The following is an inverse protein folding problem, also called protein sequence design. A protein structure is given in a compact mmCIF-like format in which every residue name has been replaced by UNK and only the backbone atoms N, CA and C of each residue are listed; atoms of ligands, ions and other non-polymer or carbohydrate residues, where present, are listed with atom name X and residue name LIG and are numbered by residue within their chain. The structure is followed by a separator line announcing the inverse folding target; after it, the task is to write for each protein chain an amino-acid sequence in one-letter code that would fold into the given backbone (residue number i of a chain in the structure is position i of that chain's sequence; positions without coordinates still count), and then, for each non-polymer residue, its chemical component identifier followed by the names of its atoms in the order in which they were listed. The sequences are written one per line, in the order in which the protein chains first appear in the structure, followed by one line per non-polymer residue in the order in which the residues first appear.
data_IF_771610196279
#
_entry.id   IF_771610196279
#
_cell.length_a   1.000
_cell.length_b   1.000
_cell.length_c   1.000
_cell.angle_alpha   90.00
_cell.angle_beta   90.00
_cell.angle_gamma   90.00
#
_symmetry.space_group_name_H-M   'P 1'
#
loop_
_entity.id
_entity.type
_entity.pdbx_description
1 polymer ?
#
# COMPACT_ATOMS: atom_id res chain seq x y z
N UNK A 1 -20.28 -63.59 25.66
CA UNK A 1 -18.75 -62.67 26.40
C UNK A 1 -18.76 -61.97 25.13
N UNK A 2 -19.11 -60.62 25.03
CA UNK A 2 -18.62 -59.64 24.18
C UNK A 2 -17.29 -58.72 25.01
N UNK A 3 -16.10 -58.67 23.90
CA UNK A 3 -15.19 -58.26 24.20
C UNK A 3 -14.85 -57.05 23.74
N UNK A 4 -15.09 -55.91 24.27
CA UNK A 4 -14.98 -54.27 23.71
C UNK A 4 -13.36 -54.26 23.55
N UNK A 5 -13.29 -53.73 22.34
CA UNK A 5 -12.05 -53.32 21.88
C UNK A 5 -11.61 -51.63 22.30
N UNK A 6 -10.82 -51.69 22.70
CA UNK A 6 -11.16 -50.19 23.28
C UNK A 6 -9.67 -49.52 22.21
N UNK A 7 -10.07 -48.06 21.36
CA UNK A 7 -9.29 -47.75 21.00
C UNK A 7 -8.31 -46.80 21.53
N UNK A 8 -7.54 -46.28 20.70
CA UNK A 8 -6.13 -45.29 21.19
C UNK A 8 -6.15 -44.30 21.99
N UNK A 9 -5.56 -44.61 23.45
CA UNK A 9 -5.88 -43.38 23.60
C UNK A 9 -5.63 -41.97 24.01
N UNK A 10 -6.61 -40.59 24.26
CA UNK A 10 -6.66 -39.58 23.90
C UNK A 10 -4.82 -38.61 24.25
N UNK A 11 -4.47 -37.83 23.73
CA UNK A 11 -3.16 -37.16 23.62
C UNK A 11 -3.51 -36.07 25.28
N UNK A 12 -2.28 -36.08 26.00
CA UNK A 12 -2.58 -34.81 26.86
C UNK A 12 -2.49 -33.75 26.40
N UNK A 13 -3.24 -32.92 27.48
CA UNK A 13 -4.21 -31.70 27.71
C UNK A 13 -2.41 -30.56 27.54
N UNK A 14 -2.46 -29.91 26.06
CA UNK A 14 -0.83 -28.96 25.68
C UNK A 14 -1.70 -27.51 26.42
N UNK A 15 -0.70 -27.60 27.57
CA UNK A 15 -0.75 -26.21 28.29
C UNK A 15 -0.83 -24.97 27.81
N UNK A 16 -1.71 -24.46 28.15
CA UNK A 16 -2.61 -23.16 27.39
C UNK A 16 -1.88 -22.25 26.93
N UNK A 17 -0.32 -21.75 27.17
CA UNK A 17 0.38 -20.95 27.07
C UNK A 17 1.14 -21.04 25.65
N UNK A 18 1.18 -21.64 24.73
CA UNK A 18 1.10 -22.31 23.26
C UNK A 18 0.04 -22.15 22.48
N UNK A 19 -0.87 -22.85 22.85
CA UNK A 19 -2.25 -22.38 21.47
C UNK A 19 -2.23 -21.21 20.69
N UNK A 20 -1.84 -20.39 21.26
CA UNK A 20 -2.22 -18.89 20.39
C UNK A 20 -1.55 -18.69 19.23
N UNK A 21 -0.25 -19.60 19.62
CA UNK A 21 0.84 -19.15 18.27
C UNK A 21 0.75 -20.55 17.15
N UNK A 22 0.54 -21.64 18.45
CA UNK A 22 -0.12 -23.04 16.98
C UNK A 22 -0.85 -22.28 16.38
N UNK A 23 -1.94 -21.76 16.23
CA UNK A 23 -3.45 -20.93 16.20
C UNK A 23 -2.81 -20.33 15.09
N UNK A 24 -1.70 -19.35 14.91
CA UNK A 24 -1.65 -17.97 14.80
C UNK A 24 -1.12 -18.60 13.34
N UNK A 25 0.02 -19.64 13.23
CA UNK A 25 0.69 -20.63 12.66
C UNK A 25 0.19 -21.43 11.20
N UNK A 26 -1.27 -22.01 11.89
CA UNK A 26 -1.72 -23.37 10.89
C UNK A 26 -2.77 -22.66 10.54
N UNK A 27 -3.61 -20.68 10.65
CA UNK A 27 -4.38 -20.25 9.84
C UNK A 27 -3.05 -19.41 8.81
N UNK A 28 -3.56 -19.40 7.59
CA UNK A 28 -3.04 -18.79 6.40
C UNK A 28 -3.36 -17.40 6.34
N UNK A 29 -4.72 -17.17 7.07
CA UNK A 29 -4.97 -15.50 6.98
C UNK A 29 -4.30 -14.45 7.99
N UNK A 30 -4.05 -15.42 9.53
CA UNK A 30 -3.71 -14.73 10.47
C UNK A 30 -2.24 -14.92 10.30
N UNK A 31 -1.37 -15.94 9.67
CA UNK A 31 -0.13 -15.78 9.50
C UNK A 31 0.76 -14.56 8.58
N UNK A 32 -0.13 -14.49 7.42
CA UNK A 32 -0.03 -13.53 6.85
C UNK A 32 0.08 -11.97 6.71
N UNK A 33 -1.07 -11.55 7.88
CA UNK A 33 -1.21 -10.91 9.11
C UNK A 33 -0.17 -10.65 9.59
N UNK A 34 0.24 -11.38 10.26
CA UNK A 34 1.52 -11.37 11.53
C UNK A 34 2.62 -10.98 10.83
N UNK A 35 2.83 -11.70 9.34
CA UNK A 35 4.40 -11.22 8.75
C UNK A 35 4.42 -9.97 8.24
N UNK A 36 2.93 -9.01 7.73
CA UNK A 36 3.03 -8.03 7.26
C UNK A 36 3.17 -7.19 8.66
N UNK A 37 2.71 -7.13 10.27
CA UNK A 37 2.54 -6.94 11.14
C UNK A 37 4.22 -6.07 11.13
N UNK A 38 4.94 -7.59 11.82
CA UNK A 38 6.55 -7.37 11.85
C UNK A 38 6.94 -6.58 10.97
N UNK A 39 6.57 -6.99 9.66
CA UNK A 39 7.45 -6.38 7.99
C UNK A 39 7.38 -4.73 8.61
N UNK A 40 6.05 -4.22 8.43
CA UNK A 40 6.28 -2.69 8.57
C UNK A 40 6.71 -2.08 10.42
N UNK A 41 6.74 -3.11 11.20
CA UNK A 41 7.30 -2.84 12.37
C UNK A 41 8.67 -2.51 12.35
N UNK A 42 8.94 -3.63 11.73
CA UNK A 42 10.70 -3.34 11.61
C UNK A 42 11.37 -2.25 10.63
N UNK A 43 10.30 -2.23 9.90
CA UNK A 43 10.53 -0.84 8.58
C UNK A 43 10.52 0.38 8.75
N UNK A 44 9.56 0.65 9.31
CA UNK A 44 9.35 2.03 10.54
C UNK A 44 10.86 1.95 11.48
N UNK A 45 11.21 1.06 12.14
CA UNK A 45 12.21 1.39 13.19
C UNK A 45 13.14 1.45 12.62
N UNK A 46 13.83 0.73 10.98
CA UNK A 46 14.76 1.16 10.48
C UNK A 46 14.93 2.39 9.99
N UNK A 47 14.14 2.73 9.34
CA UNK A 47 13.52 4.14 8.76
C UNK A 47 13.98 5.39 9.87
N UNK A 48 13.30 5.17 10.88
CA UNK A 48 13.83 6.05 12.56
C UNK A 48 15.32 6.04 13.01
N UNK A 49 15.54 4.69 12.46
CA UNK A 49 17.34 4.86 12.47
C UNK A 49 18.15 5.97 11.56
N UNK A 50 17.53 5.85 10.65
CA UNK A 50 18.05 6.13 9.18
C UNK A 50 18.26 7.83 9.17
N UNK A 51 17.12 8.67 9.99
CA UNK A 51 16.69 9.49 10.47
C UNK A 51 17.28 10.61 11.84
N UNK A 52 18.00 9.36 12.27
CA UNK A 52 18.24 10.17 13.28
C UNK A 52 19.42 11.61 13.09
N UNK A 53 19.65 13.16 13.50
CA UNK A 53 20.48 13.69 13.57
C UNK A 53 21.97 13.07 14.10
N UNK A 54 22.77 12.90 13.39
CA UNK A 54 24.06 12.81 13.95
C UNK A 54 24.35 13.67 15.34
N UNK A 55 24.51 12.89 16.41
CA UNK A 55 24.70 13.44 17.65
C UNK A 55 26.46 13.43 17.62
N UNK A 56 26.68 14.83 17.09
CA UNK A 56 27.97 15.32 17.41
C UNK A 56 28.39 14.94 18.98
N UNK A 57 28.89 14.64 19.47
CA UNK A 57 29.62 14.34 20.79
C UNK A 57 30.00 16.05 21.07
N UNK A 58 30.08 16.16 22.46
CA UNK A 58 29.85 17.70 23.05
C UNK A 58 31.68 17.62 22.48
N UNK A 59 32.22 18.38 22.26
CA UNK A 59 33.28 19.20 22.88
C UNK A 59 34.65 18.91 22.77
N UNK A 60 35.19 18.28 22.03
CA UNK A 60 36.70 18.84 22.05
C UNK A 60 37.79 19.08 20.91
N UNK A 61 37.74 20.09 21.23
CA UNK A 61 39.21 20.52 19.41
C UNK A 61 39.39 19.66 19.27
N UNK A 62 40.14 19.51 17.79
CA UNK A 62 41.54 18.41 17.42
C UNK A 62 42.24 18.56 17.50
N UNK A 63 42.72 20.49 17.88
CA UNK A 63 43.75 20.82 17.98
C UNK A 63 44.44 20.34 19.62
N UNK A 64 43.55 20.51 20.54
CA UNK A 64 44.13 19.70 21.97
C UNK A 64 44.96 18.67 22.06
N UNK A 65 44.26 17.83 21.28
CA UNK A 65 44.75 15.92 21.18
C UNK A 65 46.02 15.91 20.94
N UNK A 66 47.00 17.10 20.42
CA UNK A 66 48.46 16.97 20.01
C UNK A 66 49.30 18.23 20.00
N UNK A 67 48.80 18.71 21.06
CA UNK A 67 49.62 20.18 21.14
C UNK A 67 50.29 19.60 22.45
N UNK A 68 51.81 20.65 22.31
CA UNK A 68 52.67 20.78 23.30
C UNK A 68 52.77 20.92 24.86
N UNK A 69 53.01 19.76 25.98
CA UNK A 69 52.52 20.05 27.12
C UNK A 69 53.03 21.63 27.92
N UNK A 70 53.86 22.25 27.27
CA UNK A 70 54.64 23.26 27.74
C UNK A 70 54.28 25.00 27.57
N UNK A 71 53.09 24.47 26.44
CA UNK A 71 52.85 26.10 25.93
C UNK A 71 52.14 26.45 27.27
N UNK A 72 52.60 27.72 27.24
CA UNK A 72 51.77 28.71 28.06
C UNK A 72 50.34 29.37 27.08
N UNK A 73 49.24 28.90 27.74
CA UNK A 73 48.17 29.52 27.07
C UNK A 73 48.12 31.36 27.04
N UNK A 74 47.80 31.25 25.52
CA UNK A 74 48.46 32.98 25.33
C UNK A 74 46.88 33.86 25.68
N UNK A 75 47.48 34.59 26.85
CA UNK A 75 46.57 35.68 27.08
C UNK A 75 45.55 36.72 26.32
N UNK A 76 46.36 36.55 24.79
CA UNK A 76 45.57 37.27 23.76
C UNK A 76 44.14 36.66 23.55
N UNK A 77 43.71 35.43 23.72
CA UNK A 77 42.33 34.56 23.71
C UNK A 77 41.70 35.04 24.20
N UNK A 78 41.97 35.38 25.76
CA UNK A 78 40.76 35.84 26.73
C UNK A 78 40.26 37.59 26.83
N UNK A 79 41.25 38.59 26.34
CA UNK A 79 41.03 39.73 25.86
C UNK A 79 39.96 39.39 24.53
N UNK A 80 40.43 38.49 23.44
CA UNK A 80 39.58 38.67 22.17
C UNK A 80 38.27 38.06 22.41
N UNK A 81 38.56 36.96 23.48
CA UNK A 81 36.97 36.38 23.81
C UNK A 81 35.98 37.30 24.85
N UNK A 82 36.56 37.79 25.54
CA UNK A 82 36.36 38.85 26.55
C UNK A 82 35.77 39.91 25.38
N UNK A 83 36.22 40.64 24.27
CA UNK A 83 35.77 41.45 22.87
C UNK A 83 34.51 40.54 22.40
N UNK A 84 34.64 39.63 22.24
CA UNK A 84 33.56 38.84 21.59
C UNK A 84 32.62 38.37 22.20
N UNK A 85 32.49 38.34 23.48
CA UNK A 85 31.42 37.80 24.73
C UNK A 85 30.40 39.25 25.03
N UNK A 86 31.21 40.68 24.59
CA UNK A 86 30.14 42.01 24.66
C UNK A 86 30.35 42.54 23.35
N UNK A 87 30.74 41.70 21.74
CA UNK A 87 30.02 41.91 20.64
C UNK A 87 28.50 41.47 20.47
N UNK A 88 27.53 42.44 20.44
CA UNK A 88 26.50 42.37 20.39
C UNK A 88 26.13 42.71 18.96
N UNK A 89 25.78 41.73 18.48
CA UNK A 89 26.11 41.51 16.65
C UNK A 89 24.49 42.17 16.44
N UNK A 90 24.58 43.28 15.84
CA UNK A 90 23.12 43.79 15.31
C UNK A 90 23.05 43.54 13.79
N UNK A 91 22.23 42.99 13.44
CA UNK A 91 22.17 42.20 11.79
C UNK A 91 21.77 43.31 10.58
N UNK A 92 22.31 43.28 9.71
CA UNK A 92 21.84 44.29 8.70
C UNK A 92 20.48 43.81 8.06
N UNK A 93 19.90 44.59 7.76
CA UNK A 93 18.59 45.26 7.42
C UNK A 93 18.30 43.90 6.54
N UNK A 94 19.23 43.45 5.57
CA UNK A 94 19.23 42.44 5.00
C UNK A 94 19.36 41.04 5.52
N UNK A 95 20.37 40.98 6.27
CA UNK A 95 19.96 40.07 7.14
C UNK A 95 18.77 39.25 8.13
N UNK A 96 18.18 40.49 8.38
CA UNK A 96 16.98 40.91 9.57
C UNK A 96 15.98 40.34 8.11
N UNK A 97 15.95 40.62 7.18
CA UNK A 97 14.88 40.35 5.84
C UNK A 97 14.96 38.77 5.39
N UNK A 98 16.24 38.72 4.98
CA UNK A 98 16.33 36.64 5.13
C UNK A 98 16.35 36.36 6.16
N UNK A 99 16.21 36.46 7.48
CA UNK A 99 15.67 35.47 8.48
C UNK A 99 14.25 35.46 9.03
N UNK A 100 13.84 37.00 8.29
CA UNK A 100 12.22 36.50 8.21
C UNK A 100 11.65 36.04 6.95
N UNK A 101 12.30 35.59 5.86
CA UNK A 101 12.18 34.75 4.90
C UNK A 101 12.33 33.69 5.18
N UNK A 102 13.48 33.35 4.89
CA UNK A 102 13.86 31.91 5.26
C UNK A 102 14.49 31.71 6.31
N UNK A 103 14.50 32.10 7.50
CA UNK A 103 15.66 32.03 8.71
C UNK A 103 14.32 31.04 9.58
N UNK A 104 14.81 30.94 10.88
CA UNK A 104 13.85 30.41 11.97
C UNK A 104 12.49 31.12 12.83
N UNK A 105 12.69 31.96 12.57
CA UNK A 105 11.73 33.27 12.63
C UNK A 105 10.09 32.73 12.00
N UNK A 106 9.38 32.14 13.05
CA UNK A 106 8.27 31.71 12.45
C UNK A 106 7.43 33.34 12.88
N UNK A 107 6.67 33.48 11.62
CA UNK A 107 5.98 35.10 11.50
C UNK A 107 4.72 34.54 12.19
N UNK A 108 4.34 35.29 13.56
CA UNK A 108 2.84 35.22 13.95
C UNK A 108 1.80 34.65 13.07
N UNK A 109 1.12 33.45 12.58
CA UNK A 109 0.35 33.25 11.85
C UNK A 109 -0.82 33.97 11.86
N UNK A 110 -1.21 34.70 10.83
CA UNK A 110 -2.05 35.72 10.51
C UNK A 110 -3.16 35.14 9.54
N UNK A 111 -4.70 34.84 9.89
CA UNK A 111 -5.78 34.35 9.52
C UNK A 111 -6.23 35.40 8.64
N UNK A 112 -6.37 36.64 8.78
CA UNK A 112 -6.64 37.56 7.54
C UNK A 112 -5.63 37.64 5.97
N UNK A 113 -4.67 37.28 6.92
CA UNK A 113 -3.49 37.74 5.03
C UNK A 113 -4.18 36.34 4.45
N UNK A 114 -4.90 37.27 3.42
CA UNK A 114 -4.78 36.88 1.87
C UNK A 114 -3.02 36.16 1.63
N UNK A 115 -2.97 35.06 0.95
CA UNK A 115 -1.63 34.41 0.36
C UNK A 115 -1.72 35.07 -1.36
N UNK A 116 -0.74 36.18 -1.37
CA UNK A 116 0.13 36.56 -2.41
C UNK A 116 0.33 35.64 -3.24
N UNK A 117 -1.18 35.55 -4.08
CA UNK A 117 -1.75 34.52 -5.26
C UNK A 117 -0.73 34.95 -6.56
N UNK A 118 0.30 34.28 -6.55
CA UNK A 118 1.28 34.73 -7.85
C UNK A 118 0.52 34.46 -8.93
N UNK A 119 -0.40 35.54 -9.93
CA UNK A 119 -0.77 35.01 -11.14
C UNK A 119 -0.08 34.42 -11.79
N UNK A 120 0.39 33.39 -11.98
CA UNK A 120 1.55 32.85 -13.36
C UNK A 120 0.53 32.80 -14.16
N UNK A 121 1.36 33.00 -15.39
CA UNK A 121 0.42 32.92 -17.11
C UNK A 121 0.06 31.89 -17.28
N UNK A 122 0.34 30.59 -16.53
CA UNK A 122 -0.61 29.45 -16.32
C UNK A 122 -0.79 29.05 -15.18
N UNK A 123 -1.76 29.48 -14.44
CA UNK A 123 -2.44 29.21 -13.13
C UNK A 123 -3.67 28.24 -13.84
N UNK A 124 -3.19 27.17 -13.51
CA UNK A 124 -4.83 26.50 -13.38
C UNK A 124 -6.08 27.36 -13.17
N UNK A 125 -7.13 27.05 -12.85
CA UNK A 125 -8.33 27.29 -11.81
C UNK A 125 -8.03 26.74 -10.80
N UNK A 126 -8.55 27.69 -9.59
CA UNK A 126 -8.32 27.16 -8.20
C UNK A 126 -9.23 26.07 -8.74
N UNK A 127 -8.96 25.28 -8.40
CA UNK A 127 -9.82 24.08 -7.75
C UNK A 127 -10.67 24.26 -6.43
N UNK A 128 -11.82 24.25 -6.29
CA UNK A 128 -12.90 24.23 -5.60
C UNK A 128 -12.77 23.33 -4.83
N UNK A 129 -13.05 22.81 -3.66
CA UNK A 129 -12.64 22.23 -2.13
C UNK A 129 -13.43 21.12 -2.30
N UNK A 130 -14.44 21.12 -2.94
CA UNK A 130 -15.51 20.06 -3.60
C UNK A 130 -14.66 19.32 -4.68
N UNK A 131 -14.30 19.80 -5.55
CA UNK A 131 -13.06 19.15 -6.97
C UNK A 131 -12.13 18.23 -6.40
N UNK A 132 -11.10 19.31 -5.15
CA UNK A 132 -10.07 18.76 -5.01
C UNK A 132 -10.12 17.40 -3.66
N UNK A 133 -11.66 17.44 -3.06
CA UNK A 133 -11.53 16.01 -2.54
C UNK A 133 -12.19 15.17 -3.61
N UNK A 134 -13.17 15.04 -4.71
CA UNK A 134 -12.71 14.21 -5.62
C UNK A 134 -12.15 13.62 -6.70
N UNK A 135 -10.90 14.70 -6.40
CA UNK A 135 -9.33 14.42 -7.29
C UNK A 135 -9.02 13.36 -6.40
N UNK A 136 -8.54 13.71 -4.99
CA UNK A 136 -8.38 12.40 -3.85
C UNK A 136 -8.95 11.19 -3.63
N UNK A 137 -9.99 11.45 -3.52
CA UNK A 137 -11.44 10.43 -4.03
C UNK A 137 -10.31 9.13 -5.25
N UNK A 138 -10.18 10.26 -6.72
CA UNK A 138 -9.99 9.10 -7.65
C UNK A 138 -8.60 8.81 -7.47
N UNK A 139 -7.29 9.41 -6.81
CA UNK A 139 -6.33 9.33 -6.71
C UNK A 139 -5.88 8.26 -5.76
N UNK A 140 -6.56 8.08 -4.71
CA UNK A 140 -7.03 6.83 -3.91
C UNK A 140 -6.63 5.08 -4.33
N UNK A 141 -6.09 4.26 -4.22
CA UNK A 141 -6.29 3.30 -4.81
C UNK A 141 -7.44 1.87 -4.21
N UNK A 142 -7.81 2.41 -2.78
CA UNK A 142 -8.97 1.71 -2.99
C UNK A 142 -10.12 1.88 -3.18
N UNK A 143 -10.38 3.33 -3.72
CA UNK A 143 -11.27 3.63 -4.26
C UNK A 143 -11.38 3.25 -5.78
N UNK A 144 -9.75 3.59 -6.32
CA UNK A 144 -9.82 2.76 -7.95
C UNK A 144 -10.13 1.31 -7.73
N UNK A 145 -9.49 0.37 -6.90
CA UNK A 145 -10.01 -0.72 -6.87
C UNK A 145 -11.56 -1.40 -6.50
N UNK A 146 -11.79 -0.41 -5.50
CA UNK A 146 -13.34 -0.69 -5.22
C UNK A 146 -13.94 -0.69 -7.06
N UNK A 147 -14.00 0.67 -6.85
CA UNK A 147 -14.70 0.88 -8.61
C UNK A 147 -14.52 -0.28 -9.45
N UNK A 148 -13.06 -0.81 -9.90
CA UNK A 148 -13.36 -1.49 -10.83
C UNK A 148 -13.44 -3.32 -10.30
N UNK A 149 -13.92 -3.42 -9.11
CA UNK A 149 -14.01 -4.47 -8.52
C UNK A 149 -15.88 -4.57 -8.78
N UNK A 150 -16.68 -3.53 -8.65
CA UNK A 150 -18.09 -3.16 -8.95
C UNK A 150 -18.60 -3.47 -10.54
N UNK A 151 -17.43 -2.85 -11.06
CA UNK A 151 -17.75 -2.67 -13.07
C UNK A 151 -17.34 -4.62 -13.05
N UNK A 152 -16.22 -5.17 -12.14
CA UNK A 152 -16.22 -6.49 -12.65
C UNK A 152 -16.93 -7.56 -12.22
N UNK A 153 -17.68 -7.29 -11.43
CA UNK A 153 -18.51 -7.62 -10.77
C UNK A 153 -20.09 -7.60 -11.62
N UNK A 154 -20.39 -6.62 -12.56
CA UNK A 154 -21.13 -6.32 -13.35
C UNK A 154 -21.16 -7.67 -14.31
N UNK A 155 -19.79 -7.09 -15.14
CA UNK A 155 -19.55 -7.77 -16.49
C UNK A 155 -19.73 -9.09 -15.47
N UNK A 156 -19.28 -9.70 -14.53
CA UNK A 156 -19.39 -11.21 -14.03
C UNK A 156 -20.73 -11.88 -14.04
N UNK A 157 -21.49 -11.02 -13.89
CA UNK A 157 -23.16 -11.15 -13.68
C UNK A 157 -23.64 -11.61 -15.04
N UNK A 158 -23.21 -10.27 -16.24
CA UNK A 158 -24.22 -10.28 -17.67
C UNK A 158 -22.98 -11.76 -18.10
N UNK A 159 -21.60 -12.23 -18.26
CA UNK A 159 -21.24 -13.31 -18.67
C UNK A 159 -21.71 -14.41 -17.75
N UNK A 160 -22.23 -14.37 -16.52
CA UNK A 160 -23.26 -15.42 -15.99
C UNK A 160 -24.43 -15.78 -16.55
N UNK A 161 -24.88 -14.55 -16.60
CA UNK A 161 -26.36 -14.58 -17.36
C UNK A 161 -26.63 -15.09 -19.31
N UNK A 162 -25.23 -14.83 -19.87
CA UNK A 162 -25.22 -15.24 -21.24
C UNK A 162 -25.23 -16.49 -21.18
N UNK A 163 -23.90 -17.32 -20.28
CA UNK A 163 -23.89 -18.43 -19.92
C UNK A 163 -24.99 -19.50 -19.70
N UNK A 164 -25.71 -19.19 -18.67
CA UNK A 164 -27.23 -19.78 -18.18
C UNK A 164 -28.45 -20.25 -19.44
N UNK A 165 -27.91 -18.87 -20.11
CA UNK A 165 -29.25 -18.54 -21.46
C UNK A 165 -28.80 -19.99 -22.73
N UNK A 166 -27.23 -19.92 -22.94
CA UNK A 166 -26.72 -20.43 -24.02
C UNK A 166 -26.58 -22.44 -23.66
N UNK A 167 -26.19 -22.34 -22.30
CA UNK A 167 -26.58 -23.71 -21.91
C UNK A 167 -27.21 -24.39 -20.46
N UNK A 168 -28.61 -24.39 -20.42
CA UNK A 168 -29.21 -24.43 -19.38
C UNK A 168 -29.19 -26.14 -18.88
N UNK A 169 -28.31 -26.80 -19.45
CA UNK A 169 -28.13 -28.40 -19.08
C UNK A 169 -27.02 -28.37 -18.04
N UNK A 170 -26.36 -27.53 -18.12
CA UNK A 170 -25.61 -27.55 -16.83
C UNK A 170 -25.98 -26.97 -15.82
N UNK A 171 -27.01 -26.93 -15.92
CA UNK A 171 -28.10 -26.35 -14.20
C UNK A 171 -28.87 -27.93 -13.78
N UNK A 172 -28.65 -29.02 -13.98
CA UNK A 172 -29.09 -30.13 -14.05
C UNK A 172 -28.72 -31.08 -12.60
N UNK A 173 -27.90 -29.81 -11.82
CA UNK A 173 -27.24 -30.96 -10.56
C UNK A 173 -28.60 -31.08 -9.45
N UNK A 174 -29.27 -32.17 -9.65
CA UNK A 174 -30.25 -32.20 -8.94
C UNK A 174 -31.00 -33.53 -9.75
N UNK A 175 -30.67 -34.28 -11.00
CA UNK A 175 -30.96 -35.72 -10.67
C UNK A 175 -32.71 -35.87 -11.18
N UNK A 176 -33.40 -35.28 -10.79
CA UNK A 176 -34.97 -35.22 -11.49
C UNK A 176 -35.45 -34.95 -13.22
N UNK A 177 -35.24 -35.11 -13.46
CA UNK A 177 -35.97 -35.26 -15.29
C UNK A 177 -37.25 -34.78 -15.14
N UNK A 178 -38.03 -35.00 -14.02
CA UNK A 178 -39.31 -35.50 -14.25
C UNK A 178 -40.54 -34.38 -13.68
N UNK A 179 -39.66 -33.39 -12.41
CA UNK A 179 -40.53 -32.10 -12.18
C UNK A 179 -39.47 -31.08 -13.41
N UNK A 180 -41.02 -30.52 -13.90
CA UNK A 180 -41.03 -29.09 -14.61
C UNK A 180 -40.43 -28.10 -13.62
N UNK A 181 -39.29 -27.80 -13.85
CA UNK A 181 -38.39 -26.70 -13.00
C UNK A 181 -39.52 -25.55 -12.95
N UNK A 182 -39.73 -25.18 -11.84
CA UNK A 182 -40.30 -24.12 -11.47
C UNK A 182 -39.27 -23.09 -11.60
N UNK A 183 -40.01 -22.03 -12.24
CA UNK A 183 -39.25 -20.87 -12.91
C UNK A 183 -38.44 -19.93 -11.19
N UNK A 184 -38.78 -20.22 -9.90
CA UNK A 184 -38.36 -20.04 -9.08
C UNK A 184 -37.43 -20.44 -8.94
N UNK A 185 -37.02 -21.90 -9.27
CA UNK A 185 -35.65 -22.78 -8.70
C UNK A 185 -35.29 -22.83 -9.92
N UNK A 186 -34.93 -22.26 -11.03
CA UNK A 186 -33.75 -21.74 -12.13
C UNK A 186 -33.62 -20.76 -12.01
N UNK A 187 -34.55 -19.78 -11.35
CA UNK A 187 -33.75 -18.10 -10.85
C UNK A 187 -33.20 -18.17 -9.76
N UNK A 188 -33.37 -19.51 -8.47
CA UNK A 188 -32.47 -19.06 -7.48
C UNK A 188 -31.04 -19.89 -8.42
N UNK A 189 -30.86 -21.07 -8.83
CA UNK A 189 -30.14 -21.51 -9.31
C UNK A 189 -29.07 -20.71 -10.25
N UNK A 190 -29.57 -20.23 -11.10
CA UNK A 190 -28.99 -19.06 -11.85
C UNK A 190 -28.33 -17.78 -11.37
N UNK A 191 -28.92 -17.59 -10.26
CA UNK A 191 -28.70 -16.60 -10.00
C UNK A 191 -27.73 -16.74 -8.37
N UNK A 192 -27.36 -18.07 -8.14
CA UNK A 192 -26.18 -18.43 -7.31
C UNK A 192 -24.82 -18.87 -8.32
N UNK A 193 -24.93 -19.16 -9.32
CA UNK A 193 -24.29 -18.96 -10.64
C UNK A 193 -23.82 -17.33 -10.76
N UNK A 194 -24.87 -16.76 -11.18
CA UNK A 194 -24.45 -15.14 -11.72
C UNK A 194 -23.40 -14.70 -10.66
N UNK A 195 -23.47 -14.84 -9.24
CA UNK A 195 -23.28 -14.30 -7.76
C UNK A 195 -21.79 -15.15 -7.68
N UNK A 196 -21.50 -15.89 -8.04
CA UNK A 196 -20.14 -17.10 -7.88
C UNK A 196 -19.18 -16.40 -8.95
N UNK A 197 -19.66 -16.29 -10.03
CA UNK A 197 -18.97 -15.60 -11.52
C UNK A 197 -18.61 -14.07 -11.30
N UNK A 198 -19.72 -12.99 -10.85
CA UNK A 198 -19.65 -11.89 -10.33
C UNK A 198 -18.60 -11.60 -9.16
N UNK A 199 -18.52 -13.02 -8.28
CA UNK A 199 -17.69 -13.16 -6.96
C UNK A 199 -16.23 -13.17 -7.79
N UNK A 200 -16.09 -13.69 -8.99
CA UNK A 200 -14.49 -13.90 -9.62
C UNK A 200 -14.33 -13.06 -10.16
N UNK A 201 -14.70 -12.35 -10.98
CA UNK A 201 -14.38 -11.46 -11.92
C UNK A 201 -14.54 -10.03 -11.21
N UNK A 202 -15.22 -9.55 -10.00
CA UNK A 202 -14.64 -8.65 -9.29
C UNK A 202 -13.91 -9.08 -8.61
N UNK A 203 -13.04 -9.93 -8.17
CA UNK A 203 -12.03 -9.96 -7.43
C UNK A 203 -10.61 -9.96 -8.12
N UNK A 204 -10.70 -10.75 -10.22
CA UNK A 204 -9.56 -10.12 -10.66
C UNK A 204 -9.93 -8.69 -10.58
N UNK A 205 -10.73 -8.19 -11.13
CA UNK A 205 -10.95 -6.31 -11.13
C UNK A 205 -10.43 -5.57 -10.07
N UNK A 206 -10.54 -6.04 -8.63
CA UNK A 206 -10.19 -5.50 -7.83
C UNK A 206 -8.71 -5.62 -7.67
N UNK A 207 -8.08 -6.99 -7.85
CA UNK A 207 -6.63 -7.21 -7.85
C UNK A 207 -6.08 -6.61 -8.75
N UNK A 208 -6.40 -6.53 -10.01
CA UNK A 208 -5.69 -5.79 -10.71
C UNK A 208 -5.89 -4.13 -10.81
N UNK A 209 -6.52 -3.25 -10.38
CA UNK A 209 -6.73 -2.15 -10.65
C UNK A 209 -5.66 -1.84 -8.90
N UNK A 210 -5.65 -2.35 -8.25
CA UNK A 210 -5.31 -2.19 -6.84
C UNK A 210 -3.51 -2.43 -7.04
N UNK A 211 -3.14 -3.26 -7.51
CA UNK A 211 -1.83 -3.74 -7.64
C UNK A 211 -1.40 -2.78 -8.77
N UNK A 212 -1.68 -2.45 -9.64
CA UNK A 212 -1.68 -1.65 -10.48
C UNK A 212 -1.24 0.20 -9.74
N UNK A 213 -1.93 0.71 -9.10
CA UNK A 213 -1.82 2.16 -8.39
C UNK A 213 -1.09 1.66 -7.37
N UNK A 214 -0.38 0.65 -6.76
CA UNK A 214 0.18 0.61 -5.85
C UNK A 214 1.64 0.58 -6.66
N UNK A 215 1.87 0.47 -7.53
CA UNK A 215 2.85 -0.25 -8.13
C UNK A 215 3.49 1.29 -8.73
N UNK A 216 2.16 2.15 -9.47
CA UNK A 216 2.26 3.18 -9.66
C UNK A 216 3.29 4.30 -8.73
N UNK A 217 2.35 4.23 -7.40
CA UNK A 217 2.38 4.99 -6.24
C UNK A 217 4.24 4.36 -6.14
N UNK A 218 4.51 3.53 -6.17
CA UNK A 218 5.71 3.17 -5.38
C UNK A 218 6.80 3.80 -6.72
N UNK A 219 6.61 3.66 -8.15
CA UNK A 219 7.55 3.92 -8.97
C UNK A 219 7.13 5.57 -9.11
N UNK A 220 6.28 6.22 -8.96
CA UNK A 220 5.74 7.43 -9.22
C UNK A 220 5.59 7.51 -10.82
N UNK A 221 5.17 6.96 -11.20
CA UNK A 221 5.76 6.53 -12.92
C UNK A 221 4.35 5.79 -13.55
N UNK A 222 3.55 6.29 -14.67
CA UNK A 222 2.74 5.69 -14.99
C UNK A 222 3.04 5.31 -16.50
N UNK A 223 3.67 4.02 -16.89
CA UNK A 223 3.99 3.27 -18.12
C UNK A 223 3.57 2.04 -18.01
N UNK A 224 3.24 1.65 -19.36
CA UNK A 224 2.87 0.36 -20.26
C UNK A 224 3.03 -0.64 -19.24
N UNK A 225 4.41 -0.58 -18.88
CA UNK A 225 5.18 -1.78 -17.74
C UNK A 225 4.41 -1.90 -16.74
N UNK A 226 3.52 -0.86 -15.96
CA UNK A 226 2.77 -0.85 -14.86
C UNK A 226 1.46 -2.10 -15.09
N UNK A 227 0.95 -2.37 -16.30
CA UNK A 227 -0.12 -3.14 -16.62
C UNK A 227 0.45 -4.57 -16.49
N UNK A 228 1.77 -4.50 -17.48
CA UNK A 228 2.27 -6.15 -17.23
C UNK A 228 2.75 -6.88 -16.10
N UNK A 229 3.46 -5.49 -14.99
CA UNK A 229 3.90 -6.70 -13.57
C UNK A 229 2.15 -6.51 -12.91
N UNK A 230 1.52 -5.63 -12.76
CA UNK A 230 0.19 -5.73 -11.89
C UNK A 230 -0.67 -6.94 -12.59
N UNK A 231 -0.69 -7.33 -13.99
CA UNK A 231 -0.89 -8.74 -14.54
C UNK A 231 -0.31 -9.93 -13.90
N UNK A 232 1.34 -10.13 -14.24
CA UNK A 232 1.99 -10.80 -13.71
C UNK A 232 1.76 -10.90 -12.59
N UNK A 233 1.80 -10.03 -11.23
CA UNK A 233 1.14 -10.01 -10.15
C UNK A 233 -0.14 -11.02 -10.01
N UNK A 234 -1.32 -10.50 -10.07
CA UNK A 234 -2.42 -10.64 -10.29
C UNK A 234 -3.02 -12.35 -10.59
N UNK A 235 -2.04 -12.85 -11.78
CA UNK A 235 -2.05 -13.72 -12.26
C UNK A 235 -1.24 -14.96 -11.64
N UNK A 236 -0.03 -14.31 -10.60
CA UNK A 236 0.67 -15.48 -9.98
C UNK A 236 -0.04 -15.52 -8.73
N UNK A 237 -0.78 -14.69 -8.11
CA UNK A 237 -1.56 -14.44 -6.66
C UNK A 237 -2.81 -15.99 -7.05
N UNK A 238 -3.51 -15.63 -8.40
CA UNK A 238 -4.31 -16.79 -8.58
C UNK A 238 -4.11 -17.79 -8.51
N UNK A 239 -3.07 -17.79 -9.29
CA UNK A 239 -2.58 -19.47 -9.79
C UNK A 239 -1.56 -19.90 -9.08
N UNK A 240 -1.49 -19.27 -7.96
CA UNK A 240 -0.88 -19.76 -6.76
C UNK A 240 -1.25 -20.92 -5.86
N UNK A 241 -2.92 -20.60 -5.43
CA UNK A 241 -3.69 -21.37 -4.87
C UNK A 241 -3.70 -23.07 -5.51
N UNK A 242 -3.72 -22.97 -6.81
CA UNK A 242 -3.50 -24.30 -7.66
C UNK A 242 -2.15 -24.59 -7.34
N UNK A 243 -0.45 -24.04 -7.18
CA UNK A 243 0.49 -24.64 -6.96
C UNK A 243 1.16 -23.63 -7.50
N UNK A 244 2.85 -23.84 -7.47
CA UNK A 244 3.78 -23.34 -8.01
C UNK A 244 3.64 -23.14 -9.61
N UNK A 245 3.49 -24.53 -10.67
CA UNK A 245 3.29 -24.37 -11.53
C UNK A 245 2.06 -23.33 -12.60
N UNK A 246 0.73 -23.89 -12.28
CA UNK A 246 -0.09 -22.90 -12.40
C UNK A 246 0.20 -21.35 -12.14
N UNK A 247 0.72 -20.80 -11.29
CA UNK A 247 1.30 -19.68 -10.63
C UNK A 247 1.57 -19.00 -11.73
N UNK A 248 2.95 -19.49 -12.27
CA UNK A 248 4.19 -19.31 -13.39
C UNK A 248 3.28 -19.26 -14.90
N UNK A 249 2.33 -20.14 -15.21
CA UNK A 249 1.87 -20.16 -16.45
C UNK A 249 0.55 -18.88 -16.19
N UNK A 250 0.02 -18.40 -14.89
CA UNK A 250 -1.15 -17.57 -14.61
C UNK A 250 -0.17 -16.39 -14.77
N UNK A 251 0.78 -16.43 -14.03
CA UNK A 251 1.78 -14.93 -14.47
C UNK A 251 2.00 -14.73 -15.82
N UNK A 252 2.61 -15.49 -16.56
CA UNK A 252 2.92 -15.62 -17.88
C UNK A 252 1.66 -15.17 -18.51
N UNK A 253 0.51 -15.38 -18.85
CA UNK A 253 -0.61 -15.34 -19.66
C UNK A 253 -1.12 -13.98 -19.09
N UNK A 254 -1.45 -14.02 -17.88
CA UNK A 254 -1.81 -12.41 -17.46
C UNK A 254 -0.54 -11.26 -17.75
N UNK A 255 0.46 -11.72 -17.86
CA UNK A 255 1.09 -10.47 -18.12
C UNK A 255 1.45 -10.39 -19.66
N UNK A 256 1.02 -10.92 -20.42
CA UNK A 256 0.56 -11.03 -22.03
C UNK A 256 -0.11 -10.11 -22.29
N UNK A 257 -1.05 -10.79 -21.83
CA UNK A 257 -2.56 -10.21 -21.41
C UNK A 257 -2.68 -9.25 -21.56
N UNK A 258 -2.34 -8.83 -20.43
CA UNK A 258 -2.07 -6.70 -20.32
C UNK A 258 -1.29 -6.18 -20.92
N UNK A 259 -0.04 -6.77 -21.26
CA UNK A 259 0.62 -5.85 -22.35
C UNK A 259 0.00 -5.80 -23.92
N UNK A 260 -0.79 -6.86 -24.19
CA UNK A 260 -1.13 -6.81 -25.77
C UNK A 260 -2.60 -5.66 -25.23
N UNK A 261 -3.32 -5.92 -24.10
CA UNK A 261 -4.30 -4.76 -24.12
C UNK A 261 -3.52 -3.45 -24.08
N UNK A 262 -2.97 -3.34 -23.13
CA UNK A 262 -1.62 -1.83 -23.05
C UNK A 262 -1.47 -1.63 -24.41
N UNK A 263 -0.91 -2.08 -25.19
CA UNK A 263 -0.50 -2.11 -26.44
C UNK A 263 -1.91 -1.55 -27.72
N UNK A 264 -2.70 -2.13 -27.59
CA UNK A 264 -4.28 -1.81 -28.30
C UNK A 264 -4.99 -0.72 -27.72
N UNK A 265 -4.55 -0.55 -26.74
CA UNK A 265 -5.53 0.91 -26.02
C UNK A 265 -4.04 2.28 -26.42
N UNK A 266 -3.11 1.79 -27.16
CA UNK A 266 -2.06 3.01 -27.00
C UNK A 266 -1.01 3.51 -26.27
N UNK A 267 -1.32 3.18 -25.28
CA UNK A 267 -0.83 3.52 -24.33
C UNK A 267 0.40 3.35 -24.00
N UNK A 268 1.73 4.07 -25.19
CA UNK A 268 3.12 3.71 -24.99
C UNK A 268 4.04 4.66 -24.42
#
# INVERSE_FOLDING_TARGET
MFRMQQGPPAPPPINTRFAILNSIYNDPFNWSAFKGVIGFGVGVYIARQMSGPPTLSAGVAMEELFADPFRKKKERSARVEEALKNFEYKPSAYCTMIDQMIGSKTRPWDTERIPIRPKQMLTLPEMTKEEKFMSRLMENCAVKAGISGVLGYGVGIAFGLFTASVDPQLSMVGGDPTKQLSLKETWREMSSRMKSYGKNFGSIGLLFAGTECILETARAKTDWRNGTYAGGVVGALLGYRAGIKPALFGAAGFAAFSTVIDYWMGRH
#
